data_IF_268142125414
#
_entry.id   IF_268142125414
#
_cell.length_a   1.000
_cell.length_b   1.000
_cell.length_c   1.000
_cell.angle_alpha   90.00
_cell.angle_beta   90.00
_cell.angle_gamma   90.00
#
_symmetry.space_group_name_H-M   'P 1'
#
loop_
_entity.id
_entity.type
_entity.pdbx_description
1 polymer ?
#
# COMPACT_ATOMS: atom_id res chain seq x y z
N UNK A 1 -11.02 11.66 -8.61
CA UNK A 1 -10.60 12.54 -9.35
C UNK A 1 -9.93 11.91 -10.44
N UNK A 2 -9.57 13.11 -11.58
CA UNK A 2 -9.00 12.98 -13.01
C UNK A 2 -7.91 12.21 -12.80
N UNK A 3 -7.27 10.87 -13.26
CA UNK A 3 -6.39 10.55 -13.34
C UNK A 3 -5.16 11.16 -14.81
N UNK A 4 -4.62 12.11 -14.41
CA UNK A 4 -3.47 13.02 -15.36
C UNK A 4 -2.27 12.79 -14.95
N UNK A 5 -1.08 13.19 -15.78
CA UNK A 5 0.45 13.10 -15.69
C UNK A 5 0.52 13.54 -14.12
N UNK A 6 -0.10 14.55 -13.84
CA UNK A 6 0.05 15.53 -12.48
C UNK A 6 0.02 14.93 -11.45
N UNK A 7 -1.42 14.21 -11.45
CA UNK A 7 -2.19 13.37 -10.33
C UNK A 7 -1.23 12.04 -10.15
N UNK A 8 -0.89 11.91 -11.42
CA UNK A 8 0.11 10.54 -11.46
C UNK A 8 1.62 11.04 -10.61
N UNK A 9 2.38 11.70 -10.88
CA UNK A 9 3.19 11.82 -10.42
C UNK A 9 3.48 12.27 -8.98
N UNK A 10 2.48 13.25 -8.61
CA UNK A 10 1.98 13.48 -6.89
C UNK A 10 1.76 12.15 -6.20
N UNK A 11 0.76 11.29 -7.04
CA UNK A 11 0.47 9.74 -6.04
C UNK A 11 1.84 9.27 -5.77
N UNK A 12 2.42 8.87 -6.60
CA UNK A 12 4.06 8.26 -6.72
C UNK A 12 5.54 8.93 -5.83
N UNK A 13 5.18 10.53 -5.63
CA UNK A 13 5.83 11.25 -4.85
C UNK A 13 5.43 11.26 -3.22
N UNK A 14 3.96 11.05 -2.89
CA UNK A 14 3.35 10.08 -1.76
C UNK A 14 3.67 8.78 -1.37
N UNK A 15 3.80 8.15 -2.40
CA UNK A 15 3.98 6.44 -2.39
C UNK A 15 5.31 6.53 -1.98
N UNK A 16 6.06 7.34 -2.47
CA UNK A 16 7.80 7.41 -2.04
C UNK A 16 8.06 7.82 -0.75
N UNK A 17 7.54 8.89 -0.81
CA UNK A 17 7.67 9.06 0.83
C UNK A 17 7.46 8.46 2.45
N UNK A 18 6.09 7.67 1.68
CA UNK A 18 5.67 6.87 2.80
C UNK A 18 6.59 5.60 2.79
N UNK A 19 6.71 4.89 1.58
CA UNK A 19 7.44 3.64 1.90
C UNK A 19 8.81 3.84 2.47
N UNK A 20 9.40 5.35 2.22
CA UNK A 20 10.78 5.93 3.18
C UNK A 20 10.39 5.97 4.81
N UNK A 21 9.24 6.23 5.05
CA UNK A 21 8.92 6.23 6.15
C UNK A 21 9.22 5.22 6.96
N UNK A 22 8.05 4.49 6.23
CA UNK A 22 7.31 2.59 6.67
C UNK A 22 9.05 1.88 6.67
N UNK A 23 9.88 2.35 5.75
CA UNK A 23 10.90 2.03 5.71
C UNK A 23 10.51 0.35 4.95
N UNK A 24 9.96 0.48 3.77
CA UNK A 24 9.35 -0.44 3.07
C UNK A 24 9.70 -0.39 1.31
N UNK A 25 10.46 -1.20 0.65
CA UNK A 25 10.58 -0.93 -0.66
C UNK A 25 9.38 -0.27 -1.13
N UNK A 26 9.63 0.50 -2.32
CA UNK A 26 8.63 1.70 -3.06
C UNK A 26 7.84 0.32 -3.76
N UNK A 27 6.49 -0.08 -3.46
CA UNK A 27 6.08 -0.83 -4.44
C UNK A 27 5.83 -0.01 -6.32
N UNK A 28 5.45 -1.24 -6.60
CA UNK A 28 5.01 -0.63 -8.33
C UNK A 28 3.81 -0.10 -7.96
N UNK A 29 2.86 0.54 -8.94
CA UNK A 29 1.81 1.45 -8.41
C UNK A 29 0.78 1.09 -9.94
N UNK A 30 -0.28 0.69 -9.49
CA UNK A 30 -1.41 0.55 -10.50
C UNK A 30 -2.07 1.50 -10.31
N UNK A 31 -2.92 2.37 -11.61
CA UNK A 31 -3.74 3.24 -11.09
C UNK A 31 -5.38 2.74 -11.89
N UNK A 32 -4.89 2.39 -13.36
CA UNK A 32 -6.22 1.55 -14.03
C UNK A 32 -6.67 0.05 -13.56
N UNK A 33 -7.62 -0.45 -13.45
CA UNK A 33 -7.91 -2.04 -14.14
C UNK A 33 -7.57 -2.43 -15.38
N UNK A 34 -7.03 -1.43 -16.48
CA UNK A 34 -6.60 -2.05 -17.37
C UNK A 34 -5.11 -2.21 -17.01
N UNK A 35 -4.50 -1.47 -16.56
CA UNK A 35 -3.28 -2.24 -15.78
C UNK A 35 -3.27 -3.32 -15.00
N UNK A 36 -3.53 -3.56 -14.31
CA UNK A 36 -4.34 -4.55 -13.21
C UNK A 36 -4.35 -5.65 -14.45
N UNK A 37 -5.25 -5.27 -15.27
CA UNK A 37 -5.87 -6.63 -16.36
C UNK A 37 -4.60 -6.99 -17.35
N UNK A 38 -3.53 -5.98 -17.49
CA UNK A 38 -2.63 -6.47 -18.31
C UNK A 38 -1.14 -6.88 -17.84
N UNK A 39 -0.94 -6.54 -16.07
CA UNK A 39 -0.25 -7.38 -14.90
C UNK A 39 -0.24 -9.13 -15.62
N UNK A 40 0.71 -9.53 -15.34
CA UNK A 40 1.02 -11.06 -14.87
C UNK A 40 -0.10 -11.64 -13.99
N UNK A 41 -1.13 -12.71 -14.43
CA UNK A 41 -1.71 -12.84 -13.51
C UNK A 41 -1.15 -13.49 -12.08
N UNK A 42 0.09 -13.72 -11.53
CA UNK A 42 0.46 -14.23 -10.74
C UNK A 42 0.72 -13.19 -9.92
N UNK A 43 0.67 -11.78 -10.20
CA UNK A 43 0.95 -9.97 -9.87
C UNK A 43 -0.26 -9.95 -9.07
N UNK A 44 -1.35 -10.65 -9.76
CA UNK A 44 -3.19 -9.92 -9.09
C UNK A 44 -3.86 -10.92 -8.59
N UNK A 45 -2.95 -12.29 -8.24
CA UNK A 45 -4.34 -13.07 -8.19
C UNK A 45 -4.69 -12.32 -6.33
N UNK A 46 -6.03 -13.82 -6.76
CA UNK A 46 -7.17 -13.13 -5.80
C UNK A 46 -8.12 -11.97 -6.03
N UNK A 47 -7.56 -10.88 -6.02
CA UNK A 47 -8.05 -9.84 -6.21
C UNK A 47 -8.18 -9.16 -7.94
N UNK A 48 -7.69 -9.88 -9.07
CA UNK A 48 -7.99 -8.70 -10.40
C UNK A 48 -8.79 -8.08 -10.50
N UNK A 49 -10.08 -9.40 -10.58
CA UNK A 49 -11.62 -8.93 -10.90
C UNK A 49 -12.60 -8.24 -10.06
N UNK A 50 -12.33 -7.91 -8.95
CA UNK A 50 -12.53 -7.21 -8.08
C UNK A 50 -11.80 -6.02 -7.61
N UNK A 51 -11.01 -5.57 -8.25
CA UNK A 51 -9.90 -3.93 -7.58
C UNK A 51 -10.67 -3.10 -7.91
N UNK A 52 -11.89 -3.04 -9.37
CA UNK A 52 -12.44 -2.21 -9.53
C UNK A 52 -13.49 -0.99 -8.12
N UNK A 53 -13.35 -2.50 -7.18
CA UNK A 53 -14.64 -2.58 -6.05
C UNK A 53 -14.08 -1.26 -4.93
N UNK A 54 -12.80 -1.36 -5.18
CA UNK A 54 -12.39 -0.99 -3.77
C UNK A 54 -11.87 0.26 -4.16
N UNK A 55 -11.12 1.57 -3.06
CA UNK A 55 -10.35 2.38 -3.70
C UNK A 55 -8.72 2.05 -3.76
N UNK A 56 -8.32 1.34 -3.14
CA UNK A 56 -6.78 0.45 -3.33
C UNK A 56 -6.78 -0.97 -2.99
N UNK A 57 -5.97 -1.68 -3.22
CA UNK A 57 -5.69 -3.22 -3.36
C UNK A 57 -4.04 -3.09 -2.94
N UNK A 58 -3.53 -3.73 -2.12
CA UNK A 58 -1.95 -4.07 -2.01
C UNK A 58 -1.99 -5.68 -2.53
N UNK A 59 -1.10 -6.16 -3.48
CA UNK A 59 -0.77 -7.29 -3.67
C UNK A 59 0.84 -7.39 -2.62
N UNK A 60 0.64 -7.99 -1.30
CA UNK A 60 1.81 -7.74 -1.03
C UNK A 60 2.84 -9.13 -0.98
N UNK A 61 1.93 -10.13 -1.79
CA UNK A 61 3.50 -10.95 -2.04
C UNK A 61 4.48 -10.14 -3.23
N UNK A 62 3.94 -9.17 -3.90
CA UNK A 62 5.01 -8.63 -5.03
C UNK A 62 5.09 -7.43 -5.10
N UNK A 63 4.94 -6.65 -3.75
CA UNK A 63 5.51 -5.40 -3.75
C UNK A 63 4.55 -4.19 -4.75
N UNK A 64 3.11 -4.66 -4.78
CA UNK A 64 2.68 -4.00 -5.96
C UNK A 64 1.31 -3.74 -4.84
N UNK A 65 0.83 -2.01 -5.50
CA UNK A 65 -0.51 -1.71 -4.71
C UNK A 65 -1.53 -1.48 -6.07
N UNK A 66 -2.07 -1.48 -5.87
CA UNK A 66 -3.64 -0.87 -7.04
C UNK A 66 -4.53 0.68 -6.66
N UNK A 67 -4.16 2.18 -6.93
CA UNK A 67 -4.76 3.33 -6.41
C UNK A 67 -6.07 3.21 -7.46
N UNK A 68 -7.59 3.30 -7.26
CA UNK A 68 -8.24 3.68 -7.88
C UNK A 68 -8.84 5.26 -8.23
N UNK A 69 -8.17 5.64 -8.30
CA UNK A 69 -8.29 7.66 -8.55
C UNK A 69 -9.34 7.95 -9.02
N UNK A 70 -9.97 7.13 -9.62
CA UNK A 70 -11.51 7.58 -10.03
C UNK A 70 -12.56 7.18 -9.39
N UNK A 71 -11.98 6.63 -8.39
CA UNK A 71 -12.97 6.60 -7.59
C UNK A 71 -13.44 7.15 -5.91
N UNK A 72 -11.86 7.69 -6.20
CA UNK A 72 -11.30 8.98 -4.99
C UNK A 72 -11.76 10.07 -5.14
N UNK A 73 -12.46 10.40 -3.82
CA UNK A 73 -13.37 11.61 -4.15
C UNK A 73 -12.46 13.27 -3.78
N UNK A 74 -11.71 12.80 -3.15
CA UNK A 74 -10.60 13.94 -2.67
C UNK A 74 -8.93 13.50 -1.99
N UNK A 75 -8.37 14.35 -2.04
CA UNK A 75 -7.00 14.02 -1.45
C UNK A 75 -6.86 13.67 -0.32
N UNK A 76 -7.84 14.18 0.70
CA UNK A 76 -7.62 13.21 2.06
C UNK A 76 -7.61 12.11 2.00
N UNK A 77 -8.98 11.22 1.09
CA UNK A 77 -8.93 10.11 1.06
C UNK A 77 -7.47 9.23 -0.45
N UNK A 78 -7.33 10.38 -0.51
CA UNK A 78 -6.49 9.74 -1.33
C UNK A 78 -5.08 8.97 -0.75
N UNK A 79 -4.42 9.97 0.36
CA UNK A 79 -3.55 9.85 1.15
C UNK A 79 -4.08 8.92 2.18
N UNK A 80 -5.10 8.53 2.81
CA UNK A 80 -5.44 7.35 3.40
C UNK A 80 -5.59 5.99 2.78
N UNK A 81 -5.99 6.09 1.89
CA UNK A 81 -5.57 5.09 0.72
C UNK A 81 -3.97 4.62 0.87
N UNK A 82 -3.31 5.66 -0.06
CA UNK A 82 -1.85 5.34 -0.04
C UNK A 82 -1.40 4.76 1.41
N UNK A 83 -1.62 5.60 2.23
CA UNK A 83 -1.11 5.08 3.64
C UNK A 83 -1.57 3.60 4.06
N UNK A 84 -3.22 3.28 3.72
CA UNK A 84 -3.28 2.05 4.34
C UNK A 84 -2.76 1.09 3.41
N UNK A 85 -2.48 0.83 1.90
CA UNK A 85 -1.94 -0.04 1.35
C UNK A 85 -0.68 -0.35 1.32
N UNK A 86 -0.22 0.85 1.70
CA UNK A 86 1.66 0.89 2.48
C UNK A 86 1.81 0.16 3.79
N UNK A 87 0.62 -0.03 4.54
CA UNK A 87 0.96 -0.32 6.08
C UNK A 87 0.59 -1.86 5.38
N UNK A 88 -0.28 -2.64 5.03
CA UNK A 88 -0.19 -3.87 4.40
C UNK A 88 0.69 -4.56 3.94
N UNK A 89 1.65 -3.41 2.90
CA UNK A 89 2.80 -4.37 2.34
C UNK A 89 3.76 -4.72 3.59
N UNK A 90 3.72 -2.98 5.03
CA UNK A 90 4.72 -3.31 5.96
C UNK A 90 4.23 -4.31 6.94
N UNK A 91 3.13 -4.72 7.24
CA UNK A 91 2.46 -5.71 8.24
C UNK A 91 1.37 -6.74 7.17
N UNK A 92 1.92 -7.71 6.66
CA UNK A 92 1.11 -8.58 5.38
C UNK A 92 0.27 -9.18 6.22
N UNK A 93 0.80 -10.02 7.38
CA UNK A 93 -0.04 -10.11 8.62
C UNK A 93 -1.51 -9.71 9.54
N UNK A 94 -0.88 -8.68 9.25
CA UNK A 94 -2.07 -7.79 10.12
C UNK A 94 -3.46 -6.90 9.40
N UNK A 95 -4.50 -7.92 9.64
CA UNK A 95 -5.73 -7.40 9.10
C UNK A 95 -6.52 -6.33 10.04
N UNK A 96 -7.70 -6.24 9.05
CA UNK A 96 -8.10 -4.42 9.12
C UNK A 96 -9.25 -5.12 10.92
N UNK A 97 -8.15 -4.15 11.75
CA UNK A 97 -8.93 -4.63 12.76
C UNK A 97 -8.28 -3.16 13.93
N UNK A 98 -8.40 -2.55 15.04
CA UNK A 98 -7.87 -1.46 16.05
C UNK A 98 -6.16 -1.30 16.07
N UNK A 99 -5.64 -2.30 16.09
CA UNK A 99 -4.21 -2.27 15.85
C UNK A 99 -4.25 -1.51 14.49
N UNK A 100 -4.32 -2.09 13.17
CA UNK A 100 -4.02 -1.60 11.74
C UNK A 100 -4.57 -0.06 11.53
N UNK A 101 -5.77 0.17 12.19
CA UNK A 101 -5.99 1.30 12.39
C UNK A 101 -5.53 2.44 12.70
N UNK A 102 -5.29 1.69 14.10
CA UNK A 102 -3.96 2.94 14.55
C UNK A 102 -2.34 3.19 14.09
N UNK A 103 -2.33 2.30 13.24
CA UNK A 103 -0.78 2.08 12.73
C UNK A 103 -1.16 3.21 11.17
N UNK A 104 -2.55 3.06 10.58
CA UNK A 104 -2.66 3.91 9.64
C UNK A 104 -2.59 5.65 9.92
N UNK A 105 -3.58 5.61 11.25
CA UNK A 105 -3.64 7.22 11.63
C UNK A 105 -2.27 7.82 12.13
N UNK A 106 -1.32 6.65 12.56
CA UNK A 106 0.16 7.08 13.01
C UNK A 106 0.93 7.57 11.80
N UNK A 107 0.73 6.94 10.60
CA UNK A 107 1.56 7.10 9.29
C UNK A 107 0.70 8.34 8.84
N UNK A 108 -0.62 8.80 9.09
CA UNK A 108 -0.99 9.98 8.57
C UNK A 108 -0.06 11.03 9.46
N UNK A 109 0.32 10.67 10.50
CA UNK A 109 0.56 11.75 11.66
C UNK A 109 2.16 11.93 11.13
N UNK A 110 2.54 11.10 10.37
CA UNK A 110 4.69 11.73 9.99
C UNK A 110 5.17 10.26 10.47
N UNK A 111 4.64 9.16 11.47
CA UNK A 111 5.25 8.30 11.86
C UNK A 111 6.24 7.53 10.81
N UNK A 112 7.18 7.48 11.83
CA UNK A 112 8.14 6.57 10.91
C UNK A 112 8.31 5.35 11.90
N UNK A 113 8.70 4.66 10.71
CA UNK A 113 9.56 2.86 11.62
C UNK A 113 10.66 2.34 11.13
N UNK A 114 11.29 1.88 12.20
CA UNK A 114 12.96 1.27 12.07
C UNK A 114 12.74 0.15 11.14
N UNK A 115 13.89 0.09 10.45
CA UNK A 115 13.83 -1.34 9.45
C UNK A 115 13.74 -2.50 10.20
N UNK A 116 12.77 -3.53 9.83
CA UNK A 116 12.73 -4.29 10.39
C UNK A 116 14.06 -5.28 10.65
N UNK A 117 13.72 -5.60 12.16
CA UNK A 117 14.74 -6.00 12.70
C UNK A 117 13.89 -7.58 12.84
N UNK A 118 14.51 -8.36 12.14
CA UNK A 118 14.22 -10.00 12.59
C UNK A 118 14.56 -10.15 14.04
N UNK A 119 13.96 -10.65 15.04
CA UNK A 119 14.14 -10.73 16.61
C UNK A 119 15.09 -12.37 16.56
N UNK A 120 15.85 -11.88 16.83
CA UNK A 120 17.16 -13.07 17.28
C UNK A 120 16.47 -13.88 18.41
N UNK A 121 15.95 -15.15 17.07
CA UNK A 121 15.40 -15.76 18.53
C UNK A 121 16.80 -15.94 19.52
N UNK A 122 16.28 -16.16 20.62
CA UNK A 122 17.07 -16.72 21.71
C UNK A 122 17.72 -18.05 20.67
N UNK A 123 18.68 -18.55 20.71
CA UNK A 123 18.98 -20.14 20.71
C UNK A 123 19.09 -21.02 21.40
N UNK A 124 17.48 -21.43 21.48
CA UNK A 124 17.11 -22.65 23.02
C UNK A 124 18.57 -23.45 22.93
N UNK A 125 19.31 -23.41 23.71
CA UNK A 125 20.24 -24.72 23.72
C UNK A 125 19.72 -24.99 25.03
N UNK A 126 19.07 -26.63 24.99
CA UNK A 126 18.30 -27.48 25.85
C UNK A 126 18.18 -28.81 25.08
#
# INVERSE_FOLDING_TARGET
MKLDDELRLIVLEKVGIYSKRFSTPEPQVFFTNKEVMAAPKEITEGCRTTAYKYYGVSYMEKNTIFINVKKIPDEKTLENTIVHELIHQRFPYLSHGKRFNKLVRQGLRGKTFDPYRKRNSPEISC
#
